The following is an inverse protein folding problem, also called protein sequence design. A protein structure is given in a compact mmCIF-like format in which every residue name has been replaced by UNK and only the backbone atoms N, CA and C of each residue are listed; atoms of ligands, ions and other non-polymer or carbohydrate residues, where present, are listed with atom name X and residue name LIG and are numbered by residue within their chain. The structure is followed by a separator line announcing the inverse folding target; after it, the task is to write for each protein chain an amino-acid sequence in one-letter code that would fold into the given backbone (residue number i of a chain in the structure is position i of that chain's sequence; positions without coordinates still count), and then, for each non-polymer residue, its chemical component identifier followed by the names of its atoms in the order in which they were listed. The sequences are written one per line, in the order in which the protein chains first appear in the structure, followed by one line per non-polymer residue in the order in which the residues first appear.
data_IF_516123680534
#
_entry.id   IF_516123680534
#
_cell.length_a   1.000
_cell.length_b   1.000
_cell.length_c   1.000
_cell.angle_alpha   90.00
_cell.angle_beta   90.00
_cell.angle_gamma   90.00
#
_symmetry.space_group_name_H-M   'P 1'
#
loop_
_entity.id
_entity.type
_entity.pdbx_description
1 polymer ?
#
# COMPACT_ATOMS: atom_id res chain seq x y z
N UNK A 1 4.17 3.44 -23.71
CA UNK A 1 5.35 4.23 -22.69
C UNK A 1 4.70 4.95 -21.59
N UNK A 2 5.52 4.63 -20.40
CA UNK A 2 5.50 4.51 -18.90
C UNK A 2 5.30 5.97 -18.56
N UNK A 3 4.06 7.19 -18.13
CA UNK A 3 4.52 8.16 -17.67
C UNK A 3 5.00 8.02 -16.52
N UNK A 4 5.83 9.32 -16.59
CA UNK A 4 6.47 9.12 -15.19
C UNK A 4 6.03 9.39 -14.12
N UNK A 5 5.70 8.52 -13.00
CA UNK A 5 5.30 9.00 -11.84
C UNK A 5 5.05 10.98 -11.47
N UNK A 6 4.13 11.31 -10.91
CA UNK A 6 3.78 13.15 -10.98
C UNK A 6 4.34 12.82 -9.72
N UNK A 7 4.83 14.42 -9.03
CA UNK A 7 4.99 14.62 -7.45
C UNK A 7 2.80 14.63 -6.88
N UNK A 8 2.05 14.82 -7.84
CA UNK A 8 0.90 14.20 -7.15
C UNK A 8 0.25 12.66 -6.76
N UNK A 9 0.96 11.93 -7.52
CA UNK A 9 0.94 10.68 -7.72
C UNK A 9 1.25 10.22 -6.19
N UNK A 10 2.84 10.70 -6.18
CA UNK A 10 3.40 10.32 -5.05
C UNK A 10 2.80 10.69 -3.39
N UNK A 11 2.14 11.75 -3.79
CA UNK A 11 1.44 12.57 -2.95
C UNK A 11 0.55 11.49 -2.25
N UNK A 12 -0.23 10.94 -3.49
CA UNK A 12 -1.88 10.25 -3.30
C UNK A 12 -1.34 8.84 -2.80
N UNK A 13 -0.24 8.64 -2.96
CA UNK A 13 0.57 6.90 -2.07
C UNK A 13 1.06 7.58 -0.68
N UNK A 14 1.38 8.20 -0.65
CA UNK A 14 2.00 8.54 0.57
C UNK A 14 0.47 9.02 1.67
N UNK A 15 -0.52 9.51 1.15
CA UNK A 15 -1.89 9.75 1.86
C UNK A 15 -2.15 8.24 2.37
N UNK A 16 -2.37 7.08 0.87
CA UNK A 16 -3.02 6.28 0.94
C UNK A 16 -2.51 4.97 2.06
N UNK A 17 -0.67 4.70 2.42
CA UNK A 17 -0.08 4.41 3.00
C UNK A 17 -0.15 4.54 4.21
N UNK A 18 -0.55 6.09 4.54
CA UNK A 18 -0.65 6.40 6.12
C UNK A 18 -2.22 6.17 6.65
N UNK A 19 -3.05 5.58 5.63
CA UNK A 19 -4.78 5.71 6.06
C UNK A 19 -4.48 3.69 6.09
N UNK A 20 -3.56 3.36 5.08
CA UNK A 20 -3.39 1.69 5.34
C UNK A 20 -3.00 1.29 6.50
N UNK A 21 -2.03 2.02 7.06
CA UNK A 21 -1.07 1.75 8.76
C UNK A 21 -1.88 2.31 9.45
N UNK A 22 -2.74 2.77 9.28
CA UNK A 22 -4.19 2.84 10.57
C UNK A 22 -4.94 1.71 10.74
N UNK A 23 -5.20 0.74 9.46
CA UNK A 23 -6.03 -0.07 9.53
C UNK A 23 -7.13 0.36 8.93
N UNK A 24 -7.12 1.40 8.18
CA UNK A 24 -8.46 1.48 7.02
C UNK A 24 -8.64 0.49 5.74
N UNK A 25 -9.42 -0.10 5.30
CA UNK A 25 -9.41 -1.04 4.31
C UNK A 25 -9.21 -0.46 2.84
N UNK A 26 -8.47 -1.37 1.57
CA UNK A 26 -8.53 -1.03 0.70
C UNK A 26 -9.74 0.45 0.18
N UNK A 27 -10.86 0.22 -0.05
CA UNK A 27 -12.36 0.46 -0.44
C UNK A 27 -12.18 1.53 0.12
N UNK A 28 -12.42 1.88 1.11
CA UNK A 28 -12.36 3.12 2.24
C UNK A 28 -11.24 4.33 2.09
N UNK A 29 -10.15 3.60 1.61
CA UNK A 29 -8.91 4.76 1.21
C UNK A 29 -9.36 5.18 -0.26
N UNK A 30 -10.03 4.24 -0.43
CA UNK A 30 -10.50 4.81 -2.34
C UNK A 30 -11.25 5.50 -2.68
N UNK A 31 -12.15 5.32 -1.88
CA UNK A 31 -13.68 6.26 -1.51
C UNK A 31 -13.36 7.70 -0.89
N UNK A 32 -12.12 7.76 -0.18
CA UNK A 32 -11.52 9.12 1.04
C UNK A 32 -10.70 9.41 -0.09
N UNK A 33 -9.99 8.93 -1.10
CA UNK A 33 -9.00 9.84 -2.04
C UNK A 33 -9.66 9.83 -3.38
N UNK A 34 -11.10 9.35 -3.84
CA UNK A 34 -11.48 9.71 -4.98
C UNK A 34 -10.88 8.84 -6.06
N UNK A 35 -10.01 7.35 -5.90
CA UNK A 35 -9.80 6.70 -6.17
C UNK A 35 -9.53 5.09 -6.62
N UNK A 36 -9.75 4.28 -7.71
CA UNK A 36 -9.98 2.66 -7.66
C UNK A 36 -9.22 2.19 -6.59
N UNK A 37 -10.12 1.26 -5.70
CA UNK A 37 -9.86 0.10 -5.03
C UNK A 37 -8.45 -0.42 -5.40
N UNK A 38 -8.41 -0.87 -7.04
CA UNK A 38 -7.36 -1.75 -7.31
C UNK A 38 -5.61 -0.85 -8.10
N UNK A 39 -6.08 0.25 -7.82
CA UNK A 39 -4.99 1.46 -8.00
C UNK A 39 -4.09 1.76 -6.48
N UNK A 40 -4.78 1.53 -5.55
CA UNK A 40 -4.34 2.04 -3.85
C UNK A 40 -3.80 0.60 -4.01
N UNK A 41 -4.57 -0.59 -3.77
CA UNK A 41 -4.31 -2.12 -3.77
C UNK A 41 -2.11 -2.43 -4.60
N UNK A 42 -2.93 -1.88 -5.89
CA UNK A 42 -1.18 -2.20 -6.30
C UNK A 42 0.14 -1.19 -5.84
N UNK A 43 -0.47 0.15 -5.67
CA UNK A 43 0.69 1.14 -5.56
C UNK A 43 0.81 1.29 -3.77
N UNK A 44 -0.10 0.74 -3.02
CA UNK A 44 0.57 0.09 -1.55
C UNK A 44 1.48 -1.55 -1.55
N UNK A 45 1.05 -2.20 -2.40
CA UNK A 45 1.55 -3.27 -2.85
C UNK A 45 3.39 -3.70 -2.67
N UNK A 46 3.28 -2.13 -3.86
CA UNK A 46 4.67 -2.04 -4.22
C UNK A 46 5.47 -1.22 -3.67
N UNK A 47 5.02 -0.29 -2.89
CA UNK A 47 6.01 0.03 -1.49
C UNK A 47 6.61 -0.95 -0.83
N UNK A 48 5.67 -2.01 -0.33
CA UNK A 48 5.80 -3.28 0.74
C UNK A 48 6.86 -4.38 -0.23
N UNK A 49 7.05 -4.14 -1.30
CA UNK A 49 7.46 -5.43 -2.29
C UNK A 49 9.05 -4.63 -2.28
N UNK A 50 8.76 -3.00 -2.30
CA UNK A 50 10.24 -2.28 -2.50
C UNK A 50 11.72 -2.35 -1.02
N UNK A 51 9.98 -2.35 -0.15
CA UNK A 51 10.67 -2.57 0.98
C UNK A 51 11.04 -3.36 1.73
N UNK A 52 10.30 -4.95 1.77
CA UNK A 52 11.01 -6.39 1.57
C UNK A 52 12.10 -6.63 0.77
N UNK A 53 12.66 -6.04 -0.27
CA UNK A 53 13.68 -5.74 -1.58
C UNK A 53 15.05 -5.53 -0.45
N UNK A 54 14.63 -4.12 0.03
CA UNK A 54 15.58 -2.92 0.22
C UNK A 54 16.23 -3.14 1.71
N UNK A 55 15.01 -3.44 2.91
CA UNK A 55 15.53 -3.42 4.08
C UNK A 55 16.23 -4.72 4.78
N UNK A 56 16.34 -5.60 4.01
CA UNK A 56 17.08 -7.10 4.41
C UNK A 56 16.49 -7.51 5.45
N UNK A 57 15.32 -7.15 5.93
CA UNK A 57 14.78 -7.73 7.03
C UNK A 57 14.01 -9.02 6.66
N UNK A 58 13.48 -9.27 7.39
CA UNK A 58 13.09 -11.21 7.19
C UNK A 58 11.35 -10.32 7.25
N UNK A 59 10.76 -11.29 5.73
CA UNK A 59 9.24 -11.02 5.33
C UNK A 59 8.31 -10.46 7.00
N UNK A 60 8.47 -11.40 7.65
CA UNK A 60 7.82 -11.38 8.79
C UNK A 60 8.02 -9.85 9.64
N UNK A 61 8.87 -9.58 9.48
CA UNK A 61 9.45 -8.32 10.25
C UNK A 61 8.51 -7.16 9.52
N UNK A 62 9.04 -6.94 8.34
CA UNK A 62 7.96 -6.03 7.51
C UNK A 62 6.75 -5.95 7.49
N UNK A 63 6.08 -7.40 7.39
CA UNK A 63 4.61 -7.52 7.48
C UNK A 63 4.42 -7.34 8.75
N UNK A 64 4.82 -7.25 9.63
CA UNK A 64 4.21 -7.05 11.27
C UNK A 64 4.52 -4.87 11.25
N UNK A 65 5.07 -4.10 10.54
CA UNK A 65 5.36 -3.22 10.26
C UNK A 65 4.28 -2.22 9.53
N UNK A 66 3.61 -2.70 8.74
CA UNK A 66 2.60 -2.57 7.80
C UNK A 66 1.41 -2.52 8.55
N UNK A 67 1.06 -3.37 9.19
CA UNK A 67 0.01 -3.95 10.24
C UNK A 67 -1.13 -3.61 9.13
N UNK A 68 -1.32 -3.96 8.20
CA UNK A 68 -2.25 -4.04 7.39
C UNK A 68 -3.57 -4.90 7.76
N UNK A 69 -5.13 -4.76 7.19
CA UNK A 69 -5.81 -5.73 7.72
C UNK A 69 -5.63 -6.59 6.70
N UNK A 70 -5.71 -7.82 7.16
CA UNK A 70 -5.55 -9.11 6.36
C UNK A 70 -6.57 -9.09 5.94
N UNK A 71 -7.16 -9.49 4.55
CA UNK A 71 -7.75 -9.68 3.90
C UNK A 71 -8.44 -11.49 4.45
N UNK A 72 -9.64 -11.31 5.45
CA UNK A 72 -10.16 -12.62 5.09
C UNK A 72 -10.26 -13.69 4.05
N UNK A 73 -9.00 -14.51 3.82
CA UNK A 73 -8.71 -15.38 2.41
C UNK A 73 -7.84 -15.31 1.79
N UNK A 74 -6.48 -14.70 2.29
CA UNK A 74 -4.99 -15.08 2.01
C UNK A 74 -4.30 -16.07 2.87
N UNK A 75 -5.06 -17.60 2.25
CA UNK A 75 -4.19 -19.01 2.96
C UNK A 75 -2.48 -18.43 2.54
N UNK A 76 -1.79 -18.81 4.05
CA UNK A 76 -1.05 -19.06 3.92
C UNK A 76 -0.36 -20.36 2.82
#
# INVERSE_FOLDING_TARGET
MSALPTRQDDELILRALAMRVRGISLSEVGDILGVGKSTIGMATQAVFEADLRESGERAAVVDRGYRWPKHKGARR
#
